data_IF_726545030702
#
_entry.id   IF_726545030702
#
_cell.length_a   1.000
_cell.length_b   1.000
_cell.length_c   1.000
_cell.angle_alpha   90.00
_cell.angle_beta   90.00
_cell.angle_gamma   90.00
#
_symmetry.space_group_name_H-M   'P 1'
#
loop_
_entity.id
_entity.type
_entity.pdbx_description
1 polymer ?
#
# COMPACT_ATOMS: atom_id res chain seq x y z
N UNK A 1 1.35 -7.24 9.69
CA UNK A 1 1.36 -7.36 7.99
C UNK A 1 1.62 -8.13 7.45
N UNK A 2 0.69 -8.93 6.59
CA UNK A 2 0.94 -9.87 5.85
C UNK A 2 1.40 -9.25 4.38
N UNK A 3 1.92 -10.30 3.57
CA UNK A 3 2.68 -10.32 1.98
C UNK A 3 1.60 -11.13 1.00
N UNK A 4 1.27 -10.61 -0.03
CA UNK A 4 0.75 -11.25 -1.19
C UNK A 4 1.32 -10.96 -2.48
N UNK A 5 1.23 -12.14 -3.21
CA UNK A 5 2.38 -12.01 -4.52
C UNK A 5 1.11 -12.46 -5.27
N UNK A 6 0.87 -11.70 -6.02
CA UNK A 6 0.18 -11.77 -7.67
C UNK A 6 0.82 -11.69 -9.02
N UNK A 7 0.31 -12.86 -9.55
CA UNK A 7 1.13 -12.67 -11.37
C UNK A 7 -0.28 -12.07 -12.03
N UNK A 8 0.23 -10.97 -12.61
CA UNK A 8 -0.66 -9.61 -13.44
C UNK A 8 -0.59 -10.13 -14.95
N UNK A 9 -1.69 -10.70 -15.54
CA UNK A 9 -1.53 -11.35 -17.16
C UNK A 9 -1.32 -10.32 -18.03
N UNK A 10 -0.66 -10.11 -18.85
CA UNK A 10 -0.46 -8.95 -19.56
C UNK A 10 -1.59 -8.78 -20.57
N UNK A 11 -2.85 -8.79 -20.51
CA UNK A 11 -3.53 -8.85 -21.33
C UNK A 11 -4.25 -7.51 -21.13
N UNK A 12 -3.95 -6.64 -20.19
CA UNK A 12 -4.10 -4.86 -19.87
C UNK A 12 -3.60 -4.41 -20.41
N UNK A 13 -4.34 -3.69 -21.65
CA UNK A 13 -3.66 -2.55 -22.53
C UNK A 13 -3.07 -1.60 -22.01
N UNK A 14 -1.71 -1.51 -22.94
CA UNK A 14 -0.56 -0.65 -23.09
C UNK A 14 -0.18 0.68 -22.30
N UNK A 15 -1.88 1.47 -21.46
CA UNK A 15 -1.41 2.98 -20.84
C UNK A 15 -1.98 2.75 -19.77
N UNK A 16 -1.40 2.87 -18.69
CA UNK A 16 -2.19 3.23 -17.42
C UNK A 16 -1.59 2.23 -16.28
N UNK A 17 0.03 1.73 -16.42
CA UNK A 17 0.31 0.25 -15.21
C UNK A 17 1.22 1.49 -14.72
N UNK A 18 0.34 2.80 -13.98
CA UNK A 18 1.67 3.48 -13.14
C UNK A 18 0.62 3.41 -11.66
N UNK A 19 1.48 2.83 -11.06
CA UNK A 19 1.02 2.40 -9.15
C UNK A 19 1.44 3.30 -8.47
N UNK A 20 0.64 3.54 -7.68
CA UNK A 20 1.27 4.30 -6.42
C UNK A 20 1.61 3.42 -5.37
N UNK A 21 3.06 3.06 -4.77
CA UNK A 21 3.52 2.26 -3.67
C UNK A 21 2.88 3.13 -2.53
N UNK A 22 2.06 1.95 -2.04
CA UNK A 22 1.68 2.02 -0.58
C UNK A 22 2.74 2.49 0.71
N UNK A 23 3.68 2.08 0.52
CA UNK A 23 5.06 2.08 1.61
C UNK A 23 5.55 3.84 1.17
N UNK A 24 5.69 4.24 0.26
CA UNK A 24 6.62 5.55 -0.53
C UNK A 24 5.88 6.25 -1.04
N UNK A 25 4.50 6.39 -1.44
CA UNK A 25 3.90 7.12 -2.19
C UNK A 25 4.39 7.44 -3.50
N UNK A 26 4.86 6.90 -4.32
CA UNK A 26 5.84 7.37 -5.41
C UNK A 26 5.38 6.17 -6.43
N UNK A 27 4.99 6.98 -7.36
CA UNK A 27 4.78 6.43 -8.72
C UNK A 27 5.49 5.51 -9.16
N UNK A 28 4.90 4.08 -9.64
CA UNK A 28 6.19 3.00 -10.23
C UNK A 28 5.70 2.22 -10.71
N UNK A 29 5.89 1.77 -12.12
CA UNK A 29 5.47 0.88 -13.08
C UNK A 29 5.28 -0.76 -12.14
N UNK A 30 3.65 -0.86 -12.56
CA UNK A 30 3.39 -2.12 -12.69
C UNK A 30 4.36 -3.58 -13.05
N UNK A 31 4.92 -4.39 -12.45
CA UNK A 31 5.52 -5.28 -12.77
C UNK A 31 4.36 -6.89 -13.73
N UNK A 32 5.02 -7.95 -13.93
CA UNK A 32 4.26 -9.05 -14.27
C UNK A 32 3.80 -9.81 -12.98
N UNK A 33 4.78 -9.42 -12.04
CA UNK A 33 4.25 -9.75 -10.54
C UNK A 33 4.60 -8.36 -9.50
N UNK A 34 3.01 -8.64 -8.36
CA UNK A 34 2.93 -7.55 -8.04
C UNK A 34 3.26 -7.81 -6.33
N UNK A 35 3.29 -7.25 -5.31
CA UNK A 35 3.45 -7.73 -4.02
C UNK A 35 2.46 -6.59 -3.30
N UNK A 36 1.45 -7.32 -2.59
CA UNK A 36 0.37 -6.88 -2.68
C UNK A 36 0.50 -6.97 -0.85
N UNK A 37 0.62 -5.87 0.09
CA UNK A 37 0.48 -5.39 1.19
C UNK A 37 -0.97 -5.39 1.97
N UNK A 38 -1.32 -6.53 2.88
CA UNK A 38 -2.23 -6.79 3.23
C UNK A 38 -2.32 -6.72 4.92
N UNK A 39 -3.53 -5.58 5.60
CA UNK A 39 -3.77 -5.69 7.19
C UNK A 39 -3.62 -7.03 7.66
N UNK A 40 -3.59 -7.35 9.10
CA UNK A 40 -3.68 -8.36 9.80
C UNK A 40 -5.17 -9.34 9.45
N UNK A 41 -6.10 -9.04 9.16
CA UNK A 41 -7.02 -9.27 8.94
C UNK A 41 -7.32 -10.08 7.51
N UNK A 42 -5.73 -9.33 6.51
CA UNK A 42 -6.04 -10.38 5.08
C UNK A 42 -6.51 -9.38 4.25
N UNK A 43 -6.98 -7.75 4.39
CA UNK A 43 -7.83 -7.13 3.38
C UNK A 43 -6.62 -6.56 2.86
N UNK A 44 -6.67 -5.99 1.69
CA UNK A 44 -5.74 -5.38 0.93
C UNK A 44 -5.49 -3.78 0.95
N UNK A 45 -4.11 -3.52 1.56
CA UNK A 45 -4.16 -2.00 1.43
C UNK A 45 -3.53 -1.28 -0.04
N UNK A 46 -3.09 -2.46 -0.35
CA UNK A 46 -2.19 -1.56 -1.46
C UNK A 46 -0.64 -2.48 -1.88
N UNK A 47 -0.23 -1.97 -3.33
CA UNK A 47 1.20 -2.28 -3.46
C UNK A 47 2.45 -1.91 -3.30
N UNK A 48 3.44 -2.39 -3.20
CA UNK A 48 4.27 -2.12 -2.75
C UNK A 48 5.82 -2.08 -4.20
N UNK A 49 6.08 -1.01 -4.10
CA UNK A 49 7.05 -0.78 -5.58
C UNK A 49 8.52 -1.59 -5.23
N UNK A 50 9.67 -1.73 -6.72
CA UNK A 50 10.52 -2.95 -6.00
C UNK A 50 11.57 -2.30 -5.22
N UNK A 51 11.78 -0.60 -5.10
CA UNK A 51 12.77 -0.27 -4.26
C UNK A 51 12.06 -0.20 -2.66
N UNK A 52 11.11 -0.45 -2.61
CA UNK A 52 10.51 -0.94 -1.04
C UNK A 52 10.65 -1.94 -0.67
N UNK A 53 10.11 -3.01 -1.71
CA UNK A 53 10.92 -4.67 -1.60
C UNK A 53 12.26 -4.90 -1.57
N UNK A 54 12.94 -4.29 -2.40
CA UNK A 54 14.17 -4.28 -1.84
C UNK A 54 15.00 -3.86 -0.73
N UNK A 55 14.35 -3.02 0.27
CA UNK A 55 14.92 -2.87 1.85
C UNK A 55 14.50 -3.80 2.46
N UNK A 56 13.73 -4.90 2.20
CA UNK A 56 13.63 -5.77 3.12
C UNK A 56 12.40 -5.55 3.94
N UNK A 57 11.59 -7.27 4.22
CA UNK A 57 10.34 -7.03 5.44
C UNK A 57 10.63 -5.94 6.60
N UNK A 58 11.58 -6.25 7.05
CA UNK A 58 11.67 -5.22 8.39
C UNK A 58 11.44 -3.67 8.33
N UNK A 59 12.17 -3.26 7.63
CA UNK A 59 11.72 -1.99 6.69
C UNK A 59 10.39 -1.87 6.47
N UNK A 60 9.89 -2.64 5.51
CA UNK A 60 8.64 -2.39 4.93
C UNK A 60 7.49 -2.63 6.04
N UNK A 61 7.64 -3.35 7.23
CA UNK A 61 6.76 -3.59 7.95
C UNK A 61 6.98 -2.39 8.77
N UNK A 62 7.84 -1.67 9.29
CA UNK A 62 8.01 -0.40 10.10
C UNK A 62 7.15 0.68 9.01
N UNK A 63 7.64 0.92 8.32
CA UNK A 63 6.83 2.05 7.02
C UNK A 63 5.57 1.83 7.33
N UNK A 64 4.50 0.38 6.83
CA UNK A 64 3.38 -0.13 6.94
C UNK A 64 2.42 0.51 8.17
N UNK A 65 3.34 0.38 9.06
CA UNK A 65 2.75 0.57 10.92
C UNK A 65 2.71 2.08 11.34
N UNK A 66 3.87 3.00 10.51
CA UNK A 66 3.80 4.61 10.80
C UNK A 66 2.88 4.98 10.01
N UNK A 67 2.64 4.38 8.33
CA UNK A 67 1.49 4.65 7.42
C UNK A 67 0.03 4.81 8.04
N UNK A 68 0.30 3.74 8.95
CA UNK A 68 -1.39 3.50 9.26
C UNK A 68 -1.81 3.93 10.27
N UNK A 69 -0.86 4.16 11.02
CA UNK A 69 -0.96 5.32 12.49
C UNK A 69 -1.41 6.26 12.28
N UNK A 70 -0.73 6.90 10.99
CA UNK A 70 -1.17 8.51 10.38
C UNK A 70 -2.34 8.59 9.77
N UNK A 71 -2.87 7.47 9.01
CA UNK A 71 -4.51 7.10 8.34
C UNK A 71 -5.03 7.00 9.62
N UNK A 72 -4.63 6.28 11.05
CA UNK A 72 -5.68 6.85 11.90
C UNK A 72 -5.62 7.59 12.64
N UNK A 73 -4.92 8.58 12.58
CA UNK A 73 -5.02 9.76 13.66
C UNK A 73 -5.82 10.57 12.56
N UNK A 74 -5.89 10.69 11.06
CA UNK A 74 -6.56 11.72 10.52
C UNK A 74 -8.04 11.41 10.85
N UNK A 75 -8.45 9.72 10.42
CA UNK A 75 -9.92 9.39 10.46
C UNK A 75 -10.29 9.88 11.62
N UNK A 76 -9.89 9.97 12.83
CA UNK A 76 -9.87 10.39 14.14
C UNK A 76 -10.05 11.74 14.35
N UNK A 77 -9.42 12.80 13.53
CA UNK A 77 -9.56 14.10 13.38
C UNK A 77 -11.33 14.38 12.62
N UNK A 78 -11.54 14.17 11.66
CA UNK A 78 -12.42 13.95 11.04
C UNK A 78 -13.88 13.90 11.63
N UNK A 79 -13.55 12.53 11.97
CA UNK A 79 -14.76 12.19 13.11
C UNK A 79 -14.72 12.99 14.25
N UNK A 80 -13.84 13.49 14.93
CA UNK A 80 -13.81 14.39 15.74
C UNK A 80 -15.09 15.91 15.61
N UNK A 81 -14.46 16.49 14.10
CA UNK A 81 -15.54 17.51 14.05
C UNK A 81 -16.61 17.24 13.27
N UNK A 82 -17.21 15.84 13.04
CA UNK A 82 -18.72 15.71 12.85
C UNK A 82 -19.34 15.50 13.67
N UNK A 83 -18.91 15.80 15.14
CA UNK A 83 -19.74 15.92 16.48
C UNK A 83 -19.89 16.78 16.90
N UNK A 84 -19.31 18.15 16.46
CA UNK A 84 -19.70 19.52 16.93
C UNK A 84 -21.06 19.92 16.59
N UNK A 85 -22.37 19.06 16.70
CA UNK A 85 -23.65 20.32 17.03
C UNK A 85 -24.26 20.04 17.69
#
# INVERSE_FOLDING_TARGET
MQIQIEHNNSNSSCCENYQLCYLCQQHFERKEASVILCDDQGNNCGEACTHCIAKGYTWMHNQFQQLNYQINLSVNRESNELIKF
#
